data_IF_636951804158
#
_entry.id   IF_636951804158
#
_cell.length_a   1.000
_cell.length_b   1.000
_cell.length_c   1.000
_cell.angle_alpha   90.00
_cell.angle_beta   90.00
_cell.angle_gamma   90.00
#
_symmetry.space_group_name_H-M   'P 1'
#
loop_
_entity.id
_entity.type
_entity.pdbx_description
1 polymer ?
#
# COMPACT_ATOMS: atom_id res chain seq x y z
N UNK A 1 -7.02 -3.30 0.10
CA UNK A 1 -6.38 -2.83 1.22
C UNK A 1 -6.46 -1.61 2.06
N UNK A 2 -5.30 -0.89 2.18
CA UNK A 2 -5.13 0.36 2.66
C UNK A 2 -6.10 1.40 2.66
N UNK A 3 -7.10 1.86 1.07
CA UNK A 3 -7.86 2.50 0.71
C UNK A 3 -9.41 1.87 1.88
N UNK A 4 -9.62 0.91 2.32
CA UNK A 4 -10.58 -0.09 3.16
C UNK A 4 -10.49 0.39 4.32
N UNK A 5 -8.57 0.43 5.02
CA UNK A 5 -8.63 0.83 5.92
C UNK A 5 -8.40 2.45 6.65
N UNK A 6 -8.44 3.08 5.47
CA UNK A 6 -8.21 4.38 5.05
C UNK A 6 -9.84 4.68 5.83
N UNK A 7 -11.13 4.50 5.03
CA UNK A 7 -12.41 4.64 5.22
C UNK A 7 -12.72 4.27 6.58
N UNK A 8 -12.04 3.45 7.08
CA UNK A 8 -12.70 2.95 8.53
C UNK A 8 -11.88 3.40 9.58
N UNK A 9 -10.80 3.97 9.58
CA UNK A 9 -10.05 4.68 10.42
C UNK A 9 -11.24 5.91 11.31
N UNK A 10 -11.16 6.20 12.43
CA UNK A 10 -11.55 7.32 13.12
C UNK A 10 -10.89 8.77 12.71
N UNK A 11 -9.92 8.78 11.92
CA UNK A 11 -9.24 9.63 12.05
C UNK A 11 -8.95 10.06 10.70
N UNK A 12 -8.91 11.72 10.30
CA UNK A 12 -8.76 11.71 9.34
C UNK A 12 -7.54 11.43 8.08
N UNK A 13 -7.47 10.70 7.11
CA UNK A 13 -6.73 10.13 6.64
C UNK A 13 -6.62 10.87 4.89
N UNK A 14 -5.43 10.91 4.53
CA UNK A 14 -4.74 11.54 3.15
C UNK A 14 -4.47 10.27 2.50
N UNK A 15 -5.43 10.24 1.39
CA UNK A 15 -4.91 8.60 0.18
C UNK A 15 -4.61 9.44 -0.90
N UNK A 16 -3.29 9.00 -1.25
CA UNK A 16 -2.45 9.75 -2.35
C UNK A 16 -2.28 8.59 -2.79
N UNK A 17 -2.96 8.12 -4.57
CA UNK A 17 -3.06 7.70 -5.47
C UNK A 17 -2.03 8.11 -6.56
N UNK A 18 -0.98 6.71 -7.15
CA UNK A 18 -0.03 7.55 -8.15
C UNK A 18 -1.04 7.24 -9.33
N UNK A 19 -1.27 8.15 -10.47
CA UNK A 19 -1.98 8.04 -11.87
C UNK A 19 -1.26 6.89 -12.67
N UNK A 20 0.13 6.98 -12.66
CA UNK A 20 0.61 6.38 -13.59
C UNK A 20 0.31 4.88 -13.39
N UNK A 21 -0.18 4.20 -12.13
CA UNK A 21 -0.08 2.88 -11.46
C UNK A 21 -1.70 2.62 -12.11
N UNK A 22 -2.75 3.08 -12.45
CA UNK A 22 -4.02 2.87 -12.74
C UNK A 22 -4.00 1.72 -13.84
N UNK A 23 -3.19 2.01 -14.97
CA UNK A 23 -3.61 1.28 -15.69
C UNK A 23 -2.69 -0.62 -15.60
N UNK A 24 -2.14 -0.65 -14.42
CA UNK A 24 -0.78 -1.66 -13.78
C UNK A 24 -1.88 -2.66 -13.50
N UNK A 25 -2.42 -4.00 -14.13
CA UNK A 25 -3.00 -5.23 -13.39
C UNK A 25 -2.29 -5.85 -12.42
N UNK A 26 -2.74 -6.38 -11.18
CA UNK A 26 -2.31 -7.26 -10.44
C UNK A 26 -3.12 -8.04 -9.87
N UNK A 27 -3.09 -9.03 -8.72
CA UNK A 27 -3.97 -10.12 -8.24
C UNK A 27 -4.81 -9.40 -7.06
N UNK A 28 -5.60 -9.07 -6.86
CA UNK A 28 -6.93 -8.64 -5.82
C UNK A 28 -7.43 -9.55 -4.94
N UNK A 29 -7.44 -10.10 -3.71
CA UNK A 29 -8.21 -10.66 -3.24
C UNK A 29 -9.70 -10.34 -2.93
N UNK A 30 -10.99 -11.09 -3.30
CA UNK A 30 -12.42 -10.48 -3.47
C UNK A 30 -12.80 -10.78 -2.22
N UNK A 31 -12.26 -11.30 -1.34
CA UNK A 31 -12.42 -11.16 0.36
C UNK A 31 -12.68 -10.10 0.80
N UNK A 32 -12.69 -9.70 2.00
CA UNK A 32 -12.90 -8.49 2.63
C UNK A 32 -11.25 -8.37 3.21
N UNK A 33 -10.36 -7.58 3.34
CA UNK A 33 -8.94 -7.20 3.47
C UNK A 33 -9.12 -5.74 3.49
N UNK A 34 -8.34 -5.48 5.01
CA UNK A 34 -7.44 -4.05 5.49
C UNK A 34 -6.43 -4.27 5.43
N UNK A 35 -5.00 -3.77 4.78
CA UNK A 35 -3.98 -3.42 5.16
C UNK A 35 -3.28 -2.56 6.80
N UNK A 36 -3.03 -2.62 7.50
CA UNK A 36 -2.82 -1.74 8.23
C UNK A 36 -2.38 -0.62 8.33
N UNK A 37 -2.50 0.58 8.30
CA UNK A 37 -2.29 1.80 8.27
C UNK A 37 -0.58 1.70 8.87
N UNK A 38 0.13 2.59 8.89
CA UNK A 38 1.64 2.83 9.63
C UNK A 38 2.70 1.29 9.48
N UNK A 39 2.14 0.73 8.67
CA UNK A 39 3.13 -0.76 8.69
C UNK A 39 3.94 -0.91 7.42
N UNK A 40 5.19 -0.64 7.30
CA UNK A 40 5.89 -1.07 6.09
C UNK A 40 5.97 -2.81 5.85
N UNK A 41 5.80 -2.71 4.48
CA UNK A 41 6.01 -4.31 3.79
C UNK A 41 7.56 -4.49 2.78
N UNK A 42 7.91 -5.65 3.40
CA UNK A 42 8.98 -5.99 3.12
C UNK A 42 8.78 -7.06 1.57
N UNK A 43 9.21 -5.67 0.12
CA UNK A 43 9.13 -6.48 -1.06
C UNK A 43 10.17 -7.57 -1.39
N UNK A 44 11.36 -7.36 -1.43
CA UNK A 44 12.41 -8.29 -1.22
C UNK A 44 13.23 -8.02 -0.47
N UNK A 45 13.67 -9.37 0.34
CA UNK A 45 15.11 -9.63 1.54
C UNK A 45 16.24 -9.09 0.85
N UNK A 46 16.93 -8.54 1.54
CA UNK A 46 18.62 -8.41 1.40
C UNK A 46 19.19 -8.12 2.41
N UNK A 47 20.70 -8.48 2.23
CA UNK A 47 21.87 -8.26 3.37
C UNK A 47 22.77 -7.26 3.36
N UNK A 48 22.54 -6.44 2.26
CA UNK A 48 24.31 -5.61 2.04
C UNK A 48 23.49 -4.26 2.27
N UNK A 49 22.04 -3.82 1.87
CA UNK A 49 21.45 -2.33 1.51
C UNK A 49 19.63 -2.46 1.84
N UNK A 50 19.29 -1.61 2.30
CA UNK A 50 18.09 -1.32 2.93
C UNK A 50 17.46 0.06 1.62
N UNK A 51 16.57 -0.68 0.78
CA UNK A 51 16.06 0.53 0.01
C UNK A 51 14.87 0.78 0.24
N UNK A 52 14.29 2.11 0.76
CA UNK A 52 12.91 2.59 1.28
C UNK A 52 12.21 3.54 0.32
N UNK A 53 11.18 3.51 -0.27
CA UNK A 53 10.51 3.80 -1.18
C UNK A 53 9.00 3.77 -0.83
N UNK A 54 7.94 4.37 -1.56
CA UNK A 54 6.51 4.48 -1.48
C UNK A 54 6.10 4.93 -3.15
N UNK A 55 4.84 4.38 -3.50
CA UNK A 55 4.08 4.86 -5.00
C UNK A 55 4.86 4.29 -5.94
N UNK A 56 5.23 4.97 -7.29
CA UNK A 56 5.82 4.42 -8.55
C UNK A 56 7.35 3.76 -8.36
N UNK A 57 7.77 4.74 -7.58
CA UNK A 57 9.32 4.37 -6.94
C UNK A 57 9.98 3.46 -6.80
#
# INVERSE_FOLDING_TARGET
>A
GLLKAAIRDNNPVIFVENKLLYRKKGFVPEDDYVIEIGKADIKREGTDVTVITHGRM
#
